data_IF_418251641116
#
_entry.id   IF_418251641116
#
_cell.length_a   1.000
_cell.length_b   1.000
_cell.length_c   1.000
_cell.angle_alpha   90.00
_cell.angle_beta   90.00
_cell.angle_gamma   90.00
#
_symmetry.space_group_name_H-M   'P 1'
#
loop_
_entity.id
_entity.type
_entity.pdbx_description
1 polymer ?
#
# COMPACT_ATOMS: atom_id res chain seq x y z
N UNK A 1 10.50 1.10 5.29
CA UNK A 1 10.37 1.76 3.75
C UNK A 1 10.01 3.59 4.39
N UNK A 2 11.02 4.07 3.70
CA UNK A 2 11.48 5.46 4.27
C UNK A 2 10.27 6.62 4.03
N UNK A 3 10.42 7.56 5.36
CA UNK A 3 9.16 8.56 5.19
C UNK A 3 8.48 9.39 4.09
N UNK A 4 6.84 8.49 3.70
CA UNK A 4 6.42 9.20 2.89
C UNK A 4 5.79 10.30 3.67
N UNK A 5 6.04 11.65 3.49
CA UNK A 5 5.39 12.62 3.28
C UNK A 5 4.10 12.44 2.14
N UNK A 6 2.84 11.51 2.37
CA UNK A 6 1.92 11.36 1.53
C UNK A 6 0.75 12.45 1.92
N UNK A 7 0.78 13.33 0.27
CA UNK A 7 -0.26 13.98 0.77
C UNK A 7 -1.76 13.35 0.84
N UNK A 8 -2.29 13.42 1.87
CA UNK A 8 -3.86 12.79 1.42
C UNK A 8 -4.78 14.14 0.64
N UNK A 9 -5.14 13.81 -0.25
CA UNK A 9 -6.52 14.39 -0.64
C UNK A 9 -7.43 13.94 0.14
N UNK A 10 -8.20 15.35 0.64
CA UNK A 10 -9.49 14.74 1.21
C UNK A 10 -10.34 15.57 0.38
N UNK A 11 -11.59 15.09 -0.42
CA UNK A 11 -13.04 15.81 -0.70
C UNK A 11 -14.30 15.31 0.39
N UNK A 12 -14.25 16.52 0.84
CA UNK A 12 -15.30 16.26 2.00
C UNK A 12 -16.58 17.20 1.10
N UNK A 13 -17.72 16.40 1.27
CA UNK A 13 -18.96 17.09 1.15
C UNK A 13 -19.37 18.22 1.97
N UNK A 14 -19.53 19.09 1.49
CA UNK A 14 -19.66 20.73 2.13
C UNK A 14 -20.68 20.70 3.25
N UNK A 15 -20.62 21.41 3.87
CA UNK A 15 -21.24 22.02 5.37
C UNK A 15 -21.11 20.78 6.34
N UNK A 16 -20.18 21.03 7.10
CA UNK A 16 -20.30 20.90 8.81
C UNK A 16 -18.60 20.68 9.75
N UNK A 17 -18.04 20.09 9.01
CA UNK A 17 -16.71 20.07 9.46
C UNK A 17 -15.55 21.16 10.07
N UNK A 18 -15.67 21.26 11.23
CA UNK A 18 -14.53 22.39 11.76
C UNK A 18 -13.10 21.50 11.55
N UNK A 19 -12.32 22.50 10.86
CA UNK A 19 -11.01 22.48 11.14
C UNK A 19 -10.35 21.70 11.95
N UNK A 20 -10.44 21.17 12.81
CA UNK A 20 -9.87 20.38 14.20
C UNK A 20 -10.69 19.15 13.57
N UNK A 21 -11.79 18.99 12.99
CA UNK A 21 -12.37 17.47 12.56
C UNK A 21 -11.53 17.16 11.07
N UNK A 22 -11.29 17.69 10.56
CA UNK A 22 -10.63 17.68 9.37
C UNK A 22 -8.93 17.34 9.34
N UNK A 23 -8.40 17.98 10.61
CA UNK A 23 -7.23 17.59 11.00
C UNK A 23 -7.19 16.21 11.87
N UNK A 24 -7.85 15.74 12.98
CA UNK A 24 -8.16 14.45 13.44
C UNK A 24 -8.79 13.08 12.13
N UNK A 25 -9.61 13.82 11.05
CA UNK A 25 -9.61 12.73 10.15
C UNK A 25 -8.32 12.75 9.46
N UNK A 26 -7.54 13.32 8.97
CA UNK A 26 -6.16 13.18 8.34
C UNK A 26 -5.09 13.18 9.10
N UNK A 27 -5.41 13.03 10.83
CA UNK A 27 -4.37 12.00 11.28
C UNK A 27 -4.61 10.86 11.65
N UNK A 28 -6.21 10.13 12.09
CA UNK A 28 -6.61 9.06 11.78
C UNK A 28 -6.09 7.95 10.46
N UNK A 29 -6.56 8.67 9.32
CA UNK A 29 -6.07 7.98 8.10
C UNK A 29 -4.56 7.64 7.75
N UNK A 30 -4.09 8.75 8.62
CA UNK A 30 -2.19 8.61 8.57
C UNK A 30 -2.22 7.30 9.36
N UNK A 31 -2.76 6.81 10.77
CA UNK A 31 -2.29 6.26 11.32
C UNK A 31 -3.06 4.54 11.19
N UNK A 32 -4.14 4.64 10.09
CA UNK A 32 -4.46 3.99 9.33
C UNK A 32 -3.48 2.92 8.53
N UNK A 33 -3.27 4.26 7.39
CA UNK A 33 -2.52 3.83 6.35
C UNK A 33 -0.94 3.35 6.79
N UNK A 34 -0.39 4.21 7.59
CA UNK A 34 0.89 3.37 8.28
C UNK A 34 0.99 2.32 8.35
N UNK A 35 -0.26 1.81 9.30
CA UNK A 35 -0.42 0.53 10.13
C UNK A 35 -0.30 -1.00 9.37
N UNK A 36 -0.80 -0.15 7.88
CA UNK A 36 -1.07 -1.13 6.84
C UNK A 36 -0.05 -1.44 5.38
N UNK A 37 0.85 -0.60 5.52
CA UNK A 37 1.90 -0.25 4.49
C UNK A 37 3.68 -0.93 5.33
N UNK A 38 3.29 -2.04 5.82
CA UNK A 38 4.15 -2.56 6.33
C UNK A 38 5.21 -3.88 4.95
N UNK A 39 5.75 -4.12 4.93
CA UNK A 39 6.30 -5.06 3.84
C UNK A 39 5.66 -6.55 4.33
N UNK A 40 5.88 -6.40 5.08
CA UNK A 40 4.45 -7.82 6.00
C UNK A 40 3.27 -7.93 5.41
N UNK A 41 2.57 -6.62 5.60
CA UNK A 41 0.92 -6.33 4.79
C UNK A 41 0.67 -6.62 3.62
N UNK A 42 1.68 -5.93 3.13
CA UNK A 42 1.93 -6.47 1.32
C UNK A 42 2.13 -7.47 1.15
N UNK A 43 3.37 -7.92 1.46
CA UNK A 43 3.33 -9.85 1.07
C UNK A 43 2.24 -10.79 1.27
N UNK A 44 1.41 -9.96 2.57
CA UNK A 44 -0.14 -11.00 3.14
C UNK A 44 -0.72 -10.48 2.18
N UNK A 45 -0.98 -9.39 1.32
CA UNK A 45 -2.65 -8.97 0.29
C UNK A 45 -1.76 -9.78 -0.86
N UNK A 46 -0.48 -9.67 -1.63
CA UNK A 46 -0.33 -10.22 -2.85
C UNK A 46 0.30 -11.63 -2.90
N UNK A 47 -0.02 -11.99 -4.25
CA UNK A 47 0.65 -12.89 -4.53
C UNK A 47 1.62 -12.71 -5.81
N UNK A 48 2.89 -13.37 -5.85
CA UNK A 48 3.66 -12.94 -7.12
C UNK A 48 3.32 -14.23 -8.25
N UNK A 49 3.01 -13.87 -9.56
CA UNK A 49 2.50 -14.88 -10.44
C UNK A 49 4.03 -14.42 -11.28
N UNK A 50 4.77 -15.41 -11.73
CA UNK A 50 5.38 -15.71 -12.77
C UNK A 50 4.67 -16.51 -14.14
N UNK A 51 5.34 -16.51 -14.91
CA UNK A 51 4.89 -17.08 -16.11
C UNK A 51 4.85 -18.86 -16.16
N UNK A 52 5.20 -19.20 -15.43
CA UNK A 52 4.75 -20.94 -15.03
C UNK A 52 4.53 -21.27 -13.79
N UNK A 53 4.58 -20.31 -12.71
CA UNK A 53 4.33 -20.42 -10.98
C UNK A 53 3.44 -19.58 -10.96
N UNK A 54 2.92 -19.53 -9.26
CA UNK A 54 2.19 -18.50 -8.15
C UNK A 54 3.06 -18.96 -7.41
N UNK A 55 3.35 -17.96 -6.80
CA UNK A 55 3.97 -17.79 -5.28
C UNK A 55 4.20 -16.75 -4.45
N UNK A 56 3.75 -17.23 -2.79
CA UNK A 56 3.60 -16.71 -2.30
C UNK A 56 4.68 -16.04 -1.45
N UNK A 57 5.69 -16.36 -1.42
CA UNK A 57 7.36 -16.49 -0.74
C UNK A 57 7.71 -15.18 -0.46
N UNK A 58 7.04 -14.54 0.63
CA UNK A 58 8.09 -12.99 1.02
C UNK A 58 8.88 -12.86 0.37
N UNK A 59 9.98 -13.50 0.47
CA UNK A 59 11.00 -12.66 0.00
C UNK A 59 11.17 -13.03 -1.92
N UNK A 60 10.52 -13.40 -2.15
CA UNK A 60 10.51 -13.45 -3.63
C UNK A 60 9.62 -12.27 -4.39
N UNK A 61 8.24 -11.75 -3.38
CA UNK A 61 8.04 -10.61 -3.37
C UNK A 61 8.36 -9.06 -3.42
N UNK A 62 9.26 -10.02 -1.94
CA UNK A 62 10.33 -8.27 -1.93
C UNK A 62 11.22 -8.16 -2.78
N UNK A 63 12.03 -9.30 -3.26
CA UNK A 63 13.08 -9.04 -4.00
C UNK A 63 12.35 -8.65 -5.79
N UNK A 64 11.18 -8.80 -6.01
CA UNK A 64 10.44 -8.77 -7.57
C UNK A 64 10.68 -7.07 -7.36
N UNK A 65 9.79 -6.41 -6.58
CA UNK A 65 9.54 -5.17 -6.44
C UNK A 65 11.01 -4.03 -6.23
N UNK A 66 11.84 -4.62 -5.51
CA UNK A 66 12.84 -4.04 -4.85
C UNK A 66 13.25 -3.74 -6.51
N UNK A 67 13.21 -4.17 -7.77
CA UNK A 67 13.49 -3.73 -8.75
C UNK A 67 12.58 -2.69 -9.68
N UNK A 68 13.56 -1.68 -10.26
CA UNK A 68 12.61 -0.30 -10.58
C UNK A 68 11.27 -0.90 -11.33
N UNK A 69 11.66 -1.77 -12.52
CA UNK A 69 10.23 -3.08 -12.67
C UNK A 69 10.44 -3.97 -12.91
N UNK A 70 9.17 -4.70 -12.59
CA UNK A 70 9.45 -6.06 -13.06
C UNK A 70 9.53 -6.55 -14.22
N UNK A 71 10.14 -7.87 -13.68
CA UNK A 71 10.61 -8.69 -14.88
C UNK A 71 9.53 -9.14 -16.08
N UNK A 72 9.67 -8.78 -17.35
CA UNK A 72 8.55 -9.61 -18.10
C UNK A 72 7.94 -10.74 -17.76
N UNK A 73 6.47 -10.70 -17.79
CA UNK A 73 5.70 -12.05 -17.54
C UNK A 73 5.72 -11.96 -15.42
N UNK A 74 6.08 -11.08 -15.23
CA UNK A 74 5.81 -11.65 -13.53
C UNK A 74 4.82 -10.08 -13.14
N UNK A 75 4.08 -10.54 -12.96
CA UNK A 75 2.95 -9.62 -11.79
C UNK A 75 2.46 -10.19 -10.83
N UNK A 76 2.22 -8.99 -9.96
CA UNK A 76 1.71 -8.58 -8.51
C UNK A 76 0.05 -9.47 -8.31
N UNK A 77 -0.60 -9.68 -7.80
CA UNK A 77 -1.78 -9.90 -7.72
C UNK A 77 -2.43 -9.83 -6.42
N UNK A 78 -3.17 -8.94 -6.21
CA UNK A 78 -3.94 -8.57 -4.85
C UNK A 78 -4.93 -9.67 -5.14
N UNK A 79 -5.09 -10.27 -3.59
CA UNK A 79 -5.73 -11.10 -3.49
C UNK A 79 -7.23 -10.88 -2.57
N UNK A 80 -7.15 -9.19 -2.37
CA UNK A 80 -8.17 -8.94 -2.24
C UNK A 80 -9.79 -8.50 -2.81
#
# INVERSE_FOLDING_TARGET
MSNFNRDIILLLHDSAMQEREIELAVKNLHQMITAVETAEAFCEAHELVARNRITKKKFKIIDAISHKALKPFYFLINKN
#
